data_IF_947003194193
#
_entry.id   IF_947003194193
#
_cell.length_a   1.000
_cell.length_b   1.000
_cell.length_c   1.000
_cell.angle_alpha   90.00
_cell.angle_beta   90.00
_cell.angle_gamma   90.00
#
_symmetry.space_group_name_H-M   'P 1'
#
loop_
_entity.id
_entity.type
_entity.pdbx_description
1 polymer ?
#
# COMPACT_ATOMS: atom_id res chain seq x y z
N UNK A 1 4.63 -17.37 -25.13
CA UNK A 1 2.76 -18.23 -23.77
C UNK A 1 2.76 -17.85 -22.98
N UNK A 2 1.88 -16.72 -22.60
CA UNK A 2 1.40 -15.97 -21.36
C UNK A 2 0.60 -17.01 -20.29
N UNK A 3 1.32 -18.00 -19.71
CA UNK A 3 0.60 -18.65 -18.32
C UNK A 3 -0.55 -17.95 -17.98
N UNK A 4 -1.49 -18.70 -17.78
CA UNK A 4 -2.99 -18.31 -17.36
C UNK A 4 -3.19 -17.57 -16.17
N UNK A 5 -3.58 -16.92 -16.25
CA UNK A 5 -3.68 -16.17 -14.55
C UNK A 5 -3.88 -17.05 -13.58
N UNK A 6 -2.94 -17.52 -12.99
CA UNK A 6 -3.52 -18.33 -11.62
C UNK A 6 -4.14 -17.61 -11.11
N UNK A 7 -4.90 -18.10 -10.22
CA UNK A 7 -5.82 -16.94 -9.39
C UNK A 7 -4.93 -16.66 -8.29
N UNK A 8 -5.36 -15.95 -7.60
CA UNK A 8 -3.77 -15.22 -6.61
C UNK A 8 -4.11 -16.07 -5.28
N UNK A 9 -3.28 -16.66 -4.72
CA UNK A 9 -2.86 -17.42 -3.69
C UNK A 9 -3.34 -16.46 -2.22
N UNK A 10 -4.86 -16.23 -2.15
CA UNK A 10 -5.51 -15.31 -1.36
C UNK A 10 -6.93 -15.03 -1.59
N UNK A 11 -7.29 -14.60 -0.56
CA UNK A 11 -9.22 -14.47 -0.78
C UNK A 11 -9.23 -12.89 0.31
N UNK A 12 -9.71 -12.35 -0.45
CA UNK A 12 -10.58 -11.25 -0.21
C UNK A 12 -11.68 -11.31 1.60
N UNK A 13 -11.23 -10.67 2.66
CA UNK A 13 -11.95 -11.06 3.59
C UNK A 13 -12.35 -10.00 4.89
N UNK A 14 -13.07 -9.43 5.81
CA UNK A 14 -12.46 -8.61 6.26
C UNK A 14 -11.63 -8.63 6.80
N UNK A 15 -11.18 -7.24 7.15
CA UNK A 15 -9.71 -6.90 8.18
C UNK A 15 -10.16 -6.14 8.93
N UNK A 16 -9.34 -6.81 9.84
CA UNK A 16 -9.08 -5.97 11.38
C UNK A 16 -8.59 -4.39 11.29
N UNK A 17 -7.81 -4.64 10.15
CA UNK A 17 -6.47 -3.32 9.99
C UNK A 17 -7.51 -2.51 9.42
N UNK A 18 -8.06 -2.80 8.47
CA UNK A 18 -9.09 -1.55 7.87
C UNK A 18 -10.15 -2.30 6.71
N UNK A 19 -11.12 -2.28 6.78
CA UNK A 19 -12.29 -2.50 6.14
C UNK A 19 -12.38 -4.07 5.32
N UNK A 20 -11.54 -4.31 3.82
CA UNK A 20 -11.57 -5.82 3.61
C UNK A 20 -9.96 -6.06 3.46
N UNK A 21 -9.27 -7.56 3.65
CA UNK A 21 -7.92 -7.43 3.35
C UNK A 21 -7.76 -8.49 2.71
N UNK A 22 -6.46 -8.54 2.05
CA UNK A 22 -6.29 -10.00 1.31
C UNK A 22 -5.40 -11.30 2.57
N UNK A 23 -6.20 -12.19 2.28
CA UNK A 23 -5.60 -13.39 3.66
C UNK A 23 -5.16 -14.72 2.77
N UNK A 24 -3.97 -15.20 2.64
CA UNK A 24 -2.92 -16.07 2.30
C UNK A 24 -4.48 -17.49 2.22
N UNK A 25 -4.50 -17.95 0.98
CA UNK A 25 -5.11 -19.59 0.69
C UNK A 25 -4.54 -20.71 0.81
N UNK A 26 -3.38 -20.60 0.88
CA UNK A 26 -2.15 -21.26 1.01
C UNK A 26 -0.72 -20.86 2.21
N UNK A 27 0.44 -21.46 2.13
CA UNK A 27 1.19 -20.60 2.24
C UNK A 27 2.28 -20.14 1.48
N UNK A 28 2.47 -19.00 1.32
CA UNK A 28 3.16 -18.13 0.59
C UNK A 28 4.53 -18.04 0.87
N UNK A 29 5.75 -17.97 -0.07
CA UNK A 29 6.81 -18.41 0.07
C UNK A 29 7.42 -17.55 0.40
N UNK A 30 8.74 -16.87 1.24
CA UNK A 30 9.12 -15.60 1.03
C UNK A 30 10.05 -15.31 -0.17
N UNK A 31 9.85 -14.81 -0.75
CA UNK A 31 10.22 -13.79 -2.62
C UNK A 31 9.25 -14.28 -3.45
N UNK A 32 8.75 -15.03 -3.39
CA UNK A 32 7.50 -15.53 -3.42
C UNK A 32 6.32 -13.99 -4.79
N UNK A 33 6.73 -13.81 -5.78
CA UNK A 33 5.71 -13.01 -6.44
C UNK A 33 4.18 -13.06 -6.57
N UNK A 34 3.88 -12.45 -6.16
CA UNK A 34 2.25 -12.75 -5.62
C UNK A 34 0.70 -12.47 -6.63
N UNK A 35 1.02 -10.89 -7.17
CA UNK A 35 0.11 -10.46 -7.79
C UNK A 35 0.57 -8.72 -8.50
N UNK A 36 0.19 -8.52 -9.59
CA UNK A 36 0.63 -7.10 -10.07
C UNK A 36 -0.38 -6.18 -9.16
N UNK A 37 0.23 -4.59 -9.19
CA UNK A 37 -0.91 -3.79 -8.69
C UNK A 37 -1.29 -3.43 -9.65
N UNK A 38 -2.38 -3.25 -9.93
CA UNK A 38 -3.08 -2.68 -11.67
C UNK A 38 -3.79 -2.01 -11.22
N UNK A 39 -4.63 -0.90 -12.53
CA UNK A 39 -5.16 0.32 -12.45
C UNK A 39 -5.15 1.19 -13.58
N UNK A 40 -5.74 2.23 -13.22
CA UNK A 40 -5.58 3.16 -14.18
C UNK A 40 -4.35 3.97 -14.21
N UNK A 41 -3.77 4.30 -15.35
CA UNK A 41 -2.59 4.90 -15.49
C UNK A 41 -2.81 6.42 -15.26
N UNK A 42 -2.87 7.54 -14.39
CA UNK A 42 -2.90 9.15 -14.46
C UNK A 42 -2.10 9.62 -13.93
N UNK A 43 -2.44 11.09 -14.30
CA UNK A 43 -1.03 11.98 -13.98
C UNK A 43 -1.13 12.48 -12.31
N UNK A 44 -0.34 13.13 -12.00
CA UNK A 44 -0.41 14.04 -10.60
C UNK A 44 -1.46 14.76 -10.27
N UNK A 45 -1.79 15.31 -11.42
CA UNK A 45 -2.42 16.79 -11.06
C UNK A 45 -4.31 15.74 -11.38
N UNK A 46 -4.20 14.60 -12.21
CA UNK A 46 -6.00 14.43 -11.84
C UNK A 46 -5.90 13.44 -11.13
N UNK A 47 -4.65 13.00 -10.19
CA UNK A 47 -4.98 12.15 -8.88
C UNK A 47 -5.57 13.42 -8.16
N UNK A 48 -4.88 14.16 -7.92
CA UNK A 48 -5.17 15.47 -7.18
C UNK A 48 -6.49 16.16 -7.36
N UNK A 49 -6.65 16.17 -8.37
CA UNK A 49 -8.42 16.45 -9.28
C UNK A 49 -9.34 15.38 -8.64
N UNK A 50 -9.06 14.18 -8.92
CA UNK A 50 -10.32 12.95 -7.97
C UNK A 50 -10.14 12.96 -6.93
N UNK A 51 -8.73 13.19 -5.81
CA UNK A 51 -8.75 12.72 -4.37
C UNK A 51 -8.45 13.86 -3.78
N UNK A 52 -9.12 15.17 -3.33
CA UNK A 52 -8.69 16.31 -2.89
C UNK A 52 -9.13 15.84 -1.62
N UNK A 53 -8.05 16.20 -1.16
CA UNK A 53 -7.75 16.17 0.58
C UNK A 53 -8.61 16.24 1.57
N UNK A 54 -8.81 17.99 0.92
CA UNK A 54 -9.51 18.90 1.59
C UNK A 54 -10.91 18.54 1.18
N UNK A 55 -11.54 17.68 0.90
CA UNK A 55 -12.90 17.53 0.26
C UNK A 55 -13.51 15.86 0.39
N UNK A 56 -12.20 15.17 1.05
CA UNK A 56 -12.61 13.82 1.42
C UNK A 56 -12.90 13.62 2.95
N UNK A 57 -14.15 12.97 2.95
CA UNK A 57 -14.63 12.34 4.18
C UNK A 57 -13.85 11.39 5.01
N UNK A 58 -13.11 10.39 4.33
CA UNK A 58 -12.28 9.49 4.51
C UNK A 58 -11.09 9.91 3.26
N UNK A 59 -9.78 9.57 4.52
CA UNK A 59 -8.75 9.43 3.44
C UNK A 59 -7.88 8.15 2.98
N UNK A 60 -8.77 7.63 2.38
CA UNK A 60 -8.59 5.78 2.10
C UNK A 60 -8.65 6.19 0.23
N UNK A 61 -7.66 5.86 -0.11
CA UNK A 61 -7.68 5.69 -2.02
C UNK A 61 -6.74 4.70 -2.49
N UNK A 62 -7.23 3.82 -3.48
CA UNK A 62 -6.20 2.97 -4.19
C UNK A 62 -4.74 3.29 -5.25
N UNK A 63 -4.30 4.27 -4.88
CA UNK A 63 -3.37 5.06 -5.75
C UNK A 63 -1.82 4.30 -4.65
N UNK A 64 -1.46 4.70 -6.02
CA UNK A 64 0.23 4.31 -6.20
C UNK A 64 0.85 4.73 -6.69
N UNK A 65 2.25 5.27 -6.35
CA UNK A 65 2.91 6.13 -6.73
C UNK A 65 4.03 5.36 -8.16
N UNK A 66 3.78 5.12 -9.19
CA UNK A 66 4.57 4.55 -9.90
C UNK A 66 6.08 5.12 -10.43
N UNK A 67 5.68 6.67 -10.52
CA UNK A 67 6.82 7.56 -11.24
C UNK A 67 6.41 9.08 -10.14
N UNK A 68 7.56 9.46 -10.91
CA UNK A 68 7.87 11.04 -10.04
C UNK A 68 6.18 11.67 -10.86
N UNK A 69 5.41 11.60 -11.69
CA UNK A 69 4.90 11.86 -13.14
C UNK A 69 3.51 11.09 -13.39
N UNK A 70 3.69 9.76 -12.73
CA UNK A 70 2.55 8.80 -13.36
C UNK A 70 2.04 7.87 -11.72
N UNK A 71 0.50 8.20 -11.36
CA UNK A 71 0.37 7.71 -10.23
C UNK A 71 -0.71 6.17 -10.64
N UNK A 72 -1.38 4.69 -10.54
CA UNK A 72 -1.80 3.55 -10.71
C UNK A 72 -3.25 4.11 -9.56
N UNK A 73 -4.49 3.82 -10.35
CA UNK A 73 -5.01 4.16 -9.57
C UNK A 73 -6.03 3.24 -9.24
N UNK A 74 -5.66 2.03 -8.80
CA UNK A 74 -6.60 0.88 -8.76
C UNK A 74 -7.75 0.59 -8.13
N UNK A 75 -8.53 1.79 -8.08
CA UNK A 75 -10.02 2.02 -8.07
C UNK A 75 -10.45 2.17 -9.11
N UNK A 76 -9.41 1.86 -10.01
CA UNK A 76 -10.57 2.11 -11.57
C UNK A 76 -9.60 0.80 -12.66
N UNK A 77 -10.59 -0.25 -12.73
CA UNK A 77 -9.69 -1.16 -13.55
C UNK A 77 -9.03 -1.70 -13.19
N UNK A 78 -8.75 -1.73 -11.73
CA UNK A 78 -7.74 -2.84 -10.50
C UNK A 78 -8.29 -3.77 -10.52
N UNK A 79 -6.87 -4.32 -9.63
CA UNK A 79 -7.23 -6.13 -9.40
C UNK A 79 -8.13 -5.95 -7.82
N UNK A 80 -7.80 -7.25 -7.41
CA UNK A 80 -7.75 -7.64 -5.66
C UNK A 80 -6.87 -7.20 -4.85
N UNK A 81 -5.94 -6.93 -5.62
CA UNK A 81 -4.29 -6.27 -5.01
C UNK A 81 -4.24 -4.93 -4.62
N UNK A 82 -5.35 -3.83 -4.41
CA UNK A 82 -6.00 -2.75 -3.95
C UNK A 82 -6.44 -3.13 -2.50
N UNK A 83 -6.98 -4.48 -2.48
CA UNK A 83 -7.42 -4.90 -0.81
C UNK A 83 -6.01 -5.12 -0.23
N UNK A 84 -4.78 -5.24 0.16
CA UNK A 84 -4.18 -5.67 0.34
C UNK A 84 -3.56 -4.30 1.11
N UNK A 85 -3.71 -4.22 2.96
CA UNK A 85 -3.66 -3.18 3.52
C UNK A 85 -1.96 -2.79 3.88
N UNK A 86 -2.09 -1.27 4.16
CA UNK A 86 -0.72 -1.01 5.17
C UNK A 86 -0.63 -2.02 6.36
N UNK A 87 0.86 -2.10 7.04
CA UNK A 87 1.54 -2.18 7.91
C UNK A 87 2.61 -2.13 7.93
N UNK A 88 2.92 -1.36 9.41
CA UNK A 88 4.78 -1.04 9.67
C UNK A 88 5.58 -1.72 9.80
N UNK A 89 5.00 -3.40 9.81
CA UNK A 89 5.70 -4.36 9.86
C UNK A 89 5.24 -5.31 8.65
N UNK A 90 5.50 -5.10 7.31
CA UNK A 90 4.82 -6.08 6.61
C UNK A 90 5.24 -6.90 6.64
N UNK A 91 4.66 -7.90 5.58
CA UNK A 91 5.14 -9.08 5.31
C UNK A 91 5.82 -9.64 3.49
N UNK A 92 5.14 -8.31 3.12
CA UNK A 92 5.27 -8.20 1.64
C UNK A 92 5.75 -6.41 1.12
N UNK A 93 6.16 -6.38 0.04
CA UNK A 93 7.04 -5.40 -0.70
C UNK A 93 6.31 -4.88 -1.83
N UNK A 94 6.56 -3.85 -2.43
CA UNK A 94 5.94 -3.53 -3.95
C UNK A 94 7.44 -3.05 -4.58
N UNK A 95 7.44 -3.58 -5.79
CA UNK A 95 8.90 -4.01 -6.49
C UNK A 95 8.03 -3.59 -7.81
N UNK A 96 8.83 -2.07 -8.24
CA UNK A 96 9.03 -1.50 -9.62
C UNK A 96 9.64 -2.18 -10.58
N UNK A 97 9.28 -2.91 -11.59
CA UNK A 97 9.83 -3.16 -12.54
C UNK A 97 9.61 -3.45 -14.03
N UNK A 98 10.17 -3.10 -15.04
CA UNK A 98 9.43 -3.02 -16.27
C UNK A 98 8.06 -1.73 -16.28
N UNK A 99 8.30 -0.60 -15.55
CA UNK A 99 7.00 0.32 -15.35
C UNK A 99 5.57 -0.45 -14.75
N UNK A 100 6.14 -2.17 -14.14
CA UNK A 100 5.02 -2.53 -13.65
C UNK A 100 4.78 -2.64 -12.44
N UNK A 101 3.75 -2.59 -11.36
CA UNK A 101 4.26 -3.07 -9.84
C UNK A 101 3.45 -4.40 -9.14
N UNK A 102 4.54 -5.06 -8.62
CA UNK A 102 4.66 -6.56 -8.42
C UNK A 102 4.51 -6.41 -6.63
N UNK A 103 3.89 -7.06 -6.24
CA UNK A 103 3.55 -7.79 -4.87
C UNK A 103 4.23 -8.87 -4.43
N UNK A 104 5.65 -8.83 -3.64
CA UNK A 104 6.42 -9.82 -3.82
C UNK A 104 6.14 -10.26 -2.19
N UNK A 105 6.38 -11.29 -1.38
CA UNK A 105 6.52 -11.35 -0.01
C UNK A 105 7.94 -11.53 0.24
N UNK A 106 8.32 -10.82 1.38
CA UNK A 106 9.49 -10.72 2.07
C UNK A 106 10.12 -11.95 3.06
N UNK A 107 8.90 -12.33 3.49
CA UNK A 107 9.20 -13.42 4.43
C UNK A 107 7.86 -14.59 4.06
N UNK A 108 8.19 -15.49 4.75
CA UNK A 108 7.07 -16.78 4.23
C UNK A 108 5.84 -15.80 5.48
N UNK A 109 4.57 -16.33 4.27
CA UNK A 109 3.26 -16.12 5.03
C UNK A 109 2.39 -17.52 5.38
N UNK A 110 2.20 -17.78 6.36
CA UNK A 110 0.76 -18.85 6.76
C UNK A 110 -0.03 -19.12 5.58
N UNK A 111 -0.82 -19.99 5.51
CA UNK A 111 -2.32 -19.70 5.02
C UNK A 111 -3.24 -19.02 6.43
N UNK A 112 -4.12 -18.64 5.89
CA UNK A 112 -4.70 -17.69 6.79
C UNK A 112 -4.52 -16.11 7.05
N UNK A 113 -2.83 -16.05 6.87
CA UNK A 113 -2.32 -14.56 7.37
C UNK A 113 -2.75 -13.47 6.71
N UNK A 114 -3.03 -12.65 6.71
CA UNK A 114 -3.44 -11.22 6.07
C UNK A 114 -1.84 -10.68 5.38
N UNK A 115 -1.76 -10.54 4.20
CA UNK A 115 -1.35 -9.69 3.18
C UNK A 115 -1.13 -8.33 3.71
N UNK A 116 0.25 -7.49 4.04
CA UNK A 116 0.38 -6.44 4.01
C UNK A 116 1.73 -5.88 3.34
N UNK A 117 2.17 -4.66 2.91
CA UNK A 117 3.06 -4.08 2.84
C UNK A 117 2.96 -2.61 3.02
N UNK A 118 4.19 -1.85 3.28
CA UNK A 118 4.28 -0.49 3.91
C UNK A 118 3.73 0.47 2.49
N UNK A 119 3.06 1.10 2.83
CA UNK A 119 2.71 1.85 1.89
C UNK A 119 3.57 3.06 1.42
N UNK A 120 4.41 3.63 2.43
CA UNK A 120 4.95 4.72 1.73
C UNK A 120 4.29 6.18 1.49
N UNK A 121 3.12 6.19 2.31
CA UNK A 121 2.86 7.64 1.69
C UNK A 121 3.86 8.33 1.96
N UNK A 122 3.93 10.09 1.04
CA UNK A 122 4.61 10.66 1.32
C UNK A 122 4.20 11.80 2.35
N UNK A 123 5.12 12.76 3.17
CA UNK A 123 4.27 13.99 3.76
C UNK A 123 4.15 15.18 2.81
N UNK A 124 2.97 15.16 2.80
CA UNK A 124 2.68 16.70 2.04
C UNK A 124 2.81 17.82 2.34
N UNK A 125 2.49 17.99 4.09
CA UNK A 125 2.50 19.44 4.65
C UNK A 125 3.57 19.67 5.76
N UNK A 126 3.83 20.36 6.11
CA UNK A 126 4.59 21.20 7.13
C UNK A 126 4.25 20.51 8.65
N UNK A 127 2.35 20.67 8.70
CA UNK A 127 2.11 20.23 9.49
C UNK A 127 2.09 18.61 9.99
N UNK A 128 3.09 17.67 10.83
CA UNK A 128 3.61 16.43 10.62
C UNK A 128 2.13 16.00 11.98
N UNK A 129 1.56 16.43 12.47
CA UNK A 129 0.41 15.81 13.98
C UNK A 129 -0.76 16.14 12.65
N UNK A 130 -1.26 17.07 11.86
CA UNK A 130 -2.36 16.97 11.17
C UNK A 130 -2.47 16.15 9.88
N UNK A 131 -1.24 15.56 9.40
CA UNK A 131 -1.30 14.80 8.43
C UNK A 131 -1.37 13.85 9.28
N UNK A 132 -0.70 12.83 10.33
CA UNK A 132 -0.76 12.37 11.12
C UNK A 132 -2.26 11.16 11.22
N UNK A 133 -3.10 12.62 11.52
CA UNK A 133 -4.24 12.67 12.18
C UNK A 133 -5.63 12.29 10.91
N UNK A 134 -5.17 12.63 9.93
CA UNK A 134 -5.68 12.02 8.52
C UNK A 134 -5.24 11.18 8.08
N UNK A 135 -4.14 10.08 8.18
CA UNK A 135 -4.03 8.57 7.23
C UNK A 135 -3.22 7.93 8.85
N UNK A 136 -4.32 8.08 10.11
CA UNK A 136 -3.95 6.52 10.86
C UNK A 136 -3.79 5.45 10.22
N UNK A 137 -2.37 4.86 10.86
CA UNK A 137 -2.41 3.28 11.03
C UNK A 137 -3.25 2.46 12.03
N UNK A 138 -3.80 1.49 11.98
CA UNK A 138 -4.83 0.70 12.86
C UNK A 138 -3.59 -1.13 12.40
N UNK A 139 -2.69 -1.04 11.73
CA UNK A 139 -1.49 -2.48 11.58
C UNK A 139 -1.78 -3.30 12.81
N UNK A 140 -1.52 -2.81 13.98
CA UNK A 140 -1.43 -3.38 15.23
C UNK A 140 -0.23 -4.31 15.52
N UNK A 141 0.60 -3.38 14.66
CA UNK A 141 2.21 -4.59 14.72
C UNK A 141 2.72 -3.50 16.23
N UNK A 142 3.82 -4.17 17.07
CA UNK A 142 4.38 -3.77 17.90
C UNK A 142 5.31 -2.42 17.53
N UNK A 143 5.65 -2.44 16.21
CA UNK A 143 6.52 -1.27 15.69
C UNK A 143 5.62 -0.25 14.96
N UNK A 144 4.05 -0.51 15.15
CA UNK A 144 3.29 0.61 14.28
C UNK A 144 3.78 2.19 14.89
N UNK A 145 3.64 3.21 13.58
CA UNK A 145 3.95 4.11 13.80
C UNK A 145 3.11 5.16 13.81
N UNK A 146 1.68 4.50 14.00
CA UNK A 146 0.41 4.89 14.13
C UNK A 146 -0.30 5.95 13.01
N UNK A 147 0.78 5.97 12.15
CA UNK A 147 0.39 6.52 10.83
C UNK A 147 0.49 5.59 9.36
N UNK A 148 0.19 5.14 8.18
CA UNK A 148 0.26 5.14 6.95
C UNK A 148 1.88 5.81 6.40
N UNK A 149 2.19 6.95 6.72
CA UNK A 149 2.96 7.77 6.31
C UNK A 149 4.42 7.30 6.28
N UNK A 150 5.37 8.04 5.60
CA UNK A 150 6.50 7.85 6.06
C UNK A 150 7.32 8.40 7.29
N UNK A 151 8.19 7.94 7.94
CA UNK A 151 8.70 7.96 9.29
C UNK A 151 8.93 9.38 8.89
N UNK A 152 9.20 10.35 10.01
CA UNK A 152 9.40 11.88 10.48
C UNK A 152 11.02 11.69 10.21
N UNK A 153 11.30 12.86 9.05
CA UNK A 153 12.65 13.15 8.64
C UNK A 153 13.60 13.24 10.20
N UNK A 154 14.62 13.00 10.57
CA UNK A 154 15.22 13.07 11.58
C UNK A 154 16.00 15.05 11.30
N UNK A 155 14.95 15.49 12.37
CA UNK A 155 16.29 17.35 12.58
C UNK A 155 17.68 16.53 12.41
N UNK A 156 18.21 17.45 11.39
CA UNK A 156 19.44 17.29 11.86
C UNK A 156 20.26 18.01 12.72
N UNK A 157 20.61 17.99 13.95
CA UNK A 157 21.15 18.72 14.93
C UNK A 157 22.40 19.30 14.19
N UNK A 158 22.14 20.44 14.12
CA UNK A 158 23.27 21.54 13.80
C UNK A 158 24.34 21.80 15.05
N UNK A 159 25.15 20.80 14.64
CA UNK A 159 26.58 20.84 15.79
C UNK A 159 26.95 22.30 15.72
N UNK A 160 26.86 22.99 16.43
CA UNK A 160 27.19 24.21 17.28
C UNK A 160 28.98 24.18 17.21
#
# INVERSE_FOLDING_TARGET
MTRPIETPPFEIRRSRIQGRGAFATRRIRKGERIIEYTGERISNAESDRRYDDDRMRRHHTYLFTLTQRTVVDGGVGGNASRFINHSCDPNCEAVIEDGRIWIEAVRTIPKGGELTYDYQYERTSADDEADEKKYPCHCGAAKCRGTILLPRRRKRRRRR
#
